data_IF_799262336921
#
_entry.id   IF_799262336921
#
_cell.length_a   1.000
_cell.length_b   1.000
_cell.length_c   1.000
_cell.angle_alpha   90.00
_cell.angle_beta   90.00
_cell.angle_gamma   90.00
#
_symmetry.space_group_name_H-M   'P 1'
#
loop_
_entity.id
_entity.type
_entity.pdbx_description
1 polymer ?
#
# COMPACT_ATOMS: atom_id res chain seq x y z
N UNK A 1 5.10 29.57 5.65
CA UNK A 1 5.76 27.27 5.73
C UNK A 1 4.40 26.58 5.71
N UNK A 2 4.57 25.74 4.85
CA UNK A 2 2.77 25.00 5.17
C UNK A 2 4.14 23.63 5.33
N UNK A 3 3.14 22.78 6.15
CA UNK A 3 3.52 20.80 5.92
C UNK A 3 2.67 20.07 5.41
N UNK A 4 2.87 19.13 4.86
CA UNK A 4 2.70 18.07 4.00
C UNK A 4 3.22 16.34 4.56
N UNK A 5 2.04 15.74 5.24
CA UNK A 5 2.08 14.28 5.27
C UNK A 5 1.20 13.79 4.08
N UNK A 6 1.22 12.14 4.44
CA UNK A 6 0.35 11.20 3.72
C UNK A 6 -0.61 11.16 4.60
N UNK A 7 -1.69 9.96 4.05
CA UNK A 7 -2.70 10.00 4.55
C UNK A 7 -2.21 8.86 6.05
N UNK A 8 -1.86 8.70 6.16
CA UNK A 8 -1.11 7.75 7.39
C UNK A 8 -0.68 8.69 8.25
N UNK A 9 -0.24 9.51 7.99
CA UNK A 9 -0.01 10.99 8.82
C UNK A 9 1.45 10.97 9.00
N UNK A 10 2.46 10.57 8.38
CA UNK A 10 3.96 10.26 8.06
C UNK A 10 4.94 9.35 6.91
N UNK A 11 5.27 9.98 5.97
CA UNK A 11 6.31 9.11 5.20
C UNK A 11 7.25 7.97 5.76
N UNK A 12 7.68 7.11 4.43
CA UNK A 12 8.41 6.15 5.86
C UNK A 12 9.54 5.79 6.34
N UNK A 13 10.52 7.19 6.03
CA UNK A 13 11.74 7.91 6.72
C UNK A 13 11.51 8.62 8.04
N UNK A 14 10.05 9.32 8.49
CA UNK A 14 9.31 9.98 9.22
C UNK A 14 9.81 11.45 8.86
N UNK A 15 9.98 12.01 7.69
CA UNK A 15 10.48 13.35 7.50
C UNK A 15 9.59 13.91 7.05
N UNK A 16 9.26 15.25 7.25
CA UNK A 16 8.36 15.86 6.75
C UNK A 16 8.36 16.59 5.62
N UNK A 17 7.30 17.09 4.79
CA UNK A 17 7.47 17.73 3.60
C UNK A 17 7.16 19.41 4.07
N UNK A 18 7.87 20.27 3.41
CA UNK A 18 7.32 21.56 3.70
C UNK A 18 7.47 22.03 1.96
N UNK A 19 6.54 23.42 2.20
CA UNK A 19 6.45 24.06 1.23
C UNK A 19 6.22 25.85 1.78
N UNK A 20 6.71 26.35 0.95
CA UNK A 20 6.45 28.10 1.17
C UNK A 20 4.89 28.58 1.50
N UNK A 21 4.08 27.87 0.52
CA UNK A 21 2.83 28.15 0.52
C UNK A 21 1.65 26.70 -0.11
N UNK A 22 0.97 27.10 -0.15
CA UNK A 22 -0.34 25.95 -0.73
C UNK A 22 -1.31 26.66 -1.96
N UNK A 23 -1.59 26.36 -2.72
CA UNK A 23 -2.77 27.22 -3.82
C UNK A 23 -4.08 26.43 -3.70
N UNK A 24 -4.82 26.87 -3.98
CA UNK A 24 -6.40 26.10 -3.66
C UNK A 24 -7.33 26.71 -5.05
N UNK A 25 -6.83 26.53 -6.55
CA UNK A 25 -7.74 26.75 -7.52
C UNK A 25 -8.77 26.45 -7.54
N UNK A 26 -10.00 26.38 -7.38
CA UNK A 26 -11.60 25.89 -7.87
C UNK A 26 -12.21 26.01 -9.34
N UNK A 27 -10.82 26.60 -10.06
CA UNK A 27 -11.75 26.56 -11.29
C UNK A 27 -10.02 26.15 -12.11
N UNK A 28 -10.13 26.06 -13.21
CA UNK A 28 -8.88 25.77 -14.49
C UNK A 28 -8.43 27.16 -14.73
N UNK A 29 -9.07 28.50 -14.75
CA UNK A 29 -8.30 29.59 -15.12
C UNK A 29 -7.41 30.18 -13.82
N UNK A 30 -7.99 30.04 -12.58
CA UNK A 30 -7.46 30.26 -11.09
C UNK A 30 -6.32 29.16 -11.33
N UNK A 31 -6.17 27.49 -11.99
CA UNK A 31 -4.75 27.03 -11.82
C UNK A 31 -3.96 26.97 -12.71
N UNK A 32 -4.64 28.05 -14.26
CA UNK A 32 -3.63 28.39 -15.50
C UNK A 32 -2.53 29.70 -14.59
N UNK A 33 -3.34 30.78 -14.30
CA UNK A 33 -3.24 31.52 -12.95
C UNK A 33 -1.95 31.30 -12.25
N UNK A 34 -2.18 30.33 -11.09
CA UNK A 34 -1.44 29.76 -10.35
C UNK A 34 0.26 29.10 -10.85
N UNK A 35 -0.03 28.48 -12.01
CA UNK A 35 1.17 28.04 -12.74
C UNK A 35 1.60 28.95 -13.28
N UNK A 36 1.05 29.99 -14.24
CA UNK A 36 1.96 31.11 -14.71
C UNK A 36 2.75 31.72 -13.75
N UNK A 37 2.23 32.28 -12.52
CA UNK A 37 2.64 32.79 -11.45
C UNK A 37 3.85 32.28 -10.76
N UNK A 38 3.84 30.94 -10.90
CA UNK A 38 5.02 30.34 -10.32
C UNK A 38 6.41 29.93 -11.14
N UNK A 39 5.42 29.30 -12.42
CA UNK A 39 6.81 29.73 -13.78
C UNK A 39 7.78 31.08 -13.73
N UNK A 40 6.69 32.65 -13.61
CA UNK A 40 7.21 33.46 -13.94
C UNK A 40 8.35 33.94 -12.44
N UNK A 41 8.02 33.48 -11.24
CA UNK A 41 8.56 33.19 -10.13
C UNK A 41 9.94 32.24 -9.40
N UNK A 42 10.28 31.24 -11.14
CA UNK A 42 11.06 30.40 -10.58
C UNK A 42 10.86 29.08 -9.81
N UNK A 43 9.51 28.96 -9.18
CA UNK A 43 9.64 28.27 -8.09
C UNK A 43 8.94 26.55 -8.65
N UNK A 44 9.49 25.91 -8.06
CA UNK A 44 9.10 24.50 -7.59
C UNK A 44 7.66 24.57 -7.42
N UNK A 45 7.07 23.17 -8.20
CA UNK A 45 6.02 22.91 -8.16
C UNK A 45 5.22 21.70 -8.00
N UNK A 46 4.58 21.22 -7.03
CA UNK A 46 4.43 19.79 -6.85
C UNK A 46 2.82 19.98 -6.78
N UNK A 47 2.29 18.50 -6.78
CA UNK A 47 0.24 18.28 -6.63
C UNK A 47 0.01 18.07 -5.93
N UNK A 48 -0.69 18.25 -4.85
CA UNK A 48 -1.28 18.25 -3.33
C UNK A 48 -2.58 17.33 -3.82
N UNK A 49 -3.19 15.98 -3.79
CA UNK A 49 -4.60 15.94 -3.95
C UNK A 49 -5.04 15.56 -1.94
N UNK A 50 -6.11 15.81 -1.84
CA UNK A 50 -7.29 16.14 -1.13
C UNK A 50 -6.45 15.16 0.26
N UNK A 51 -5.70 13.62 -0.01
CA UNK A 51 -5.34 13.25 1.45
C UNK A 51 -3.78 12.62 1.11
N UNK A 52 -3.35 12.93 0.00
CA UNK A 52 -1.97 12.39 0.00
C UNK A 52 -1.52 11.37 0.06
N UNK A 53 -2.51 10.43 -0.81
CA UNK A 53 -2.60 9.17 -0.36
C UNK A 53 -0.92 8.41 -0.55
N UNK A 54 0.08 9.07 -1.30
CA UNK A 54 1.35 8.26 -1.64
C UNK A 54 1.88 8.16 -0.25
N UNK A 55 2.72 7.02 -0.66
CA UNK A 55 3.58 6.25 0.18
C UNK A 55 5.12 6.53 -0.47
N UNK A 56 5.46 6.81 -1.47
CA UNK A 56 6.28 7.85 -1.99
C UNK A 56 6.20 9.41 -1.58
N UNK A 57 7.85 10.16 -1.62
CA UNK A 57 7.46 11.76 -1.59
C UNK A 57 6.92 12.72 -2.53
N UNK A 58 6.37 11.69 -3.29
CA UNK A 58 6.00 12.73 -4.88
C UNK A 58 5.56 13.81 -4.75
N UNK A 59 4.76 14.50 -3.58
CA UNK A 59 3.94 15.73 -3.35
C UNK A 59 5.15 16.56 -2.83
N UNK A 60 6.49 16.13 -2.88
CA UNK A 60 7.48 16.91 -2.09
C UNK A 60 8.27 17.67 -2.88
N UNK A 61 8.64 19.35 -2.59
CA UNK A 61 9.38 20.04 -3.77
C UNK A 61 10.64 20.29 -3.12
N UNK A 62 11.75 20.47 -4.16
CA UNK A 62 13.30 20.61 -3.58
C UNK A 62 13.28 21.28 -2.78
N UNK A 63 13.65 21.29 -1.17
CA UNK A 63 14.00 22.78 -0.58
C UNK A 63 12.44 23.40 -0.05
N UNK A 64 12.84 24.03 0.31
CA UNK A 64 11.44 24.62 1.09
C UNK A 64 10.47 26.22 0.49
N UNK A 65 10.73 26.29 -0.15
CA UNK A 65 10.46 27.66 -1.57
C UNK A 65 9.36 27.45 -1.94
N UNK A 66 9.49 25.94 -3.01
CA UNK A 66 8.61 25.29 -3.53
C UNK A 66 7.42 25.68 -3.27
N UNK A 67 6.46 25.14 -4.39
CA UNK A 67 4.79 25.54 -3.49
C UNK A 67 4.06 24.58 -3.84
N UNK A 68 3.01 24.33 -3.11
CA UNK A 68 1.96 22.75 -3.64
C UNK A 68 0.34 23.77 -4.27
N UNK A 69 0.13 22.66 -5.31
CA UNK A 69 -1.03 23.15 -6.15
C UNK A 69 -2.09 22.29 -5.77
N UNK A 70 -2.90 22.52 -5.13
CA UNK A 70 -4.22 21.29 -4.46
C UNK A 70 -5.19 21.74 -5.52
N UNK A 71 -5.61 20.08 -5.68
CA UNK A 71 -6.57 19.74 -6.75
C UNK A 71 -7.83 19.88 -5.63
N UNK A 72 -7.67 19.66 -4.35
CA UNK A 72 -9.04 20.21 -3.67
C UNK A 72 -10.59 20.69 -3.76
N UNK A 73 -10.30 21.33 -5.04
CA UNK A 73 -11.68 21.92 -5.07
C UNK A 73 -12.20 21.62 -6.87
N UNK A 74 -11.04 21.49 -7.48
CA UNK A 74 -10.91 20.85 -8.98
C UNK A 74 -11.77 19.69 -9.06
N UNK A 75 -13.55 19.66 -8.49
CA UNK A 75 -13.43 18.40 -8.16
C UNK A 75 -14.99 18.09 -8.57
N UNK A 76 -15.40 18.88 -10.06
CA UNK A 76 -16.61 18.50 -10.79
C UNK A 76 -16.28 17.66 -11.58
N UNK A 77 -18.02 17.42 -12.27
CA UNK A 77 -18.14 16.93 -14.03
C UNK A 77 -17.78 17.74 -14.81
N UNK A 78 -17.19 17.19 -15.68
CA UNK A 78 -17.03 18.48 -16.73
C UNK A 78 -17.79 17.86 -17.70
N UNK A 79 -18.26 16.92 -18.23
CA UNK A 79 -18.77 16.02 -19.52
C UNK A 79 -19.13 15.06 -19.47
N UNK A 80 -20.24 14.45 -19.40
CA UNK A 80 -21.02 13.05 -19.34
C UNK A 80 -21.50 12.90 -20.59
N UNK A 81 -21.78 11.72 -20.85
CA UNK A 81 -22.19 10.88 -22.42
C UNK A 81 -22.44 9.81 -22.32
N UNK A 82 -23.63 9.03 -22.09
CA UNK A 82 -24.27 7.67 -21.73
C UNK A 82 -23.87 7.30 -23.08
N UNK A 83 -24.18 7.34 -24.53
CA UNK A 83 -23.94 7.36 -25.43
C UNK A 83 -22.51 6.85 -26.40
N UNK A 84 -22.02 7.74 -26.10
CA UNK A 84 -20.38 7.10 -26.19
C UNK A 84 -19.66 6.81 -25.53
N UNK A 85 -20.66 6.71 -24.02
CA UNK A 85 -19.75 6.18 -22.64
C UNK A 85 -18.50 6.79 -22.24
N UNK A 86 -18.29 8.25 -22.39
CA UNK A 86 -17.44 8.99 -22.02
C UNK A 86 -18.09 9.48 -20.71
N UNK A 87 -17.07 9.98 -19.47
CA UNK A 87 -16.68 10.53 -18.32
C UNK A 87 -15.44 11.67 -18.35
N UNK A 88 -16.03 13.34 -18.88
CA UNK A 88 -14.60 13.53 -18.50
C UNK A 88 -14.80 14.33 -16.91
N UNK A 89 -13.95 14.43 -16.42
CA UNK A 89 -13.98 15.03 -14.37
C UNK A 89 -12.57 15.66 -14.47
N UNK A 90 -12.81 16.76 -13.65
CA UNK A 90 -11.89 17.16 -12.75
C UNK A 90 -10.76 16.70 -12.10
N UNK A 91 -9.31 16.51 -11.85
CA UNK A 91 -8.51 15.93 -10.89
C UNK A 91 -8.58 15.98 -9.83
N UNK A 92 -9.31 16.56 -8.65
CA UNK A 92 -9.79 16.66 -7.77
C UNK A 92 -10.54 15.63 -7.25
N UNK A 93 -11.72 15.01 -8.29
CA UNK A 93 -12.72 14.12 -8.23
C UNK A 93 -12.14 12.99 -8.10
N UNK A 94 -12.89 12.45 -6.21
CA UNK A 94 -12.55 10.75 -5.89
C UNK A 94 -13.08 9.65 -6.82
N UNK A 95 -12.37 8.44 -7.05
CA UNK A 95 -13.02 7.67 -7.02
C UNK A 95 -14.40 6.89 -6.88
N UNK A 96 -14.37 7.45 -5.29
CA UNK A 96 -16.20 7.27 -5.00
C UNK A 96 -17.24 8.13 -5.63
N UNK A 97 -16.26 9.38 -6.04
CA UNK A 97 -17.07 10.22 -7.17
C UNK A 97 -17.52 9.87 -8.53
N UNK A 98 -16.10 9.23 -8.64
CA UNK A 98 -16.33 9.13 -10.38
C UNK A 98 -17.72 7.95 -10.60
N UNK A 99 -16.91 6.82 -9.82
CA UNK A 99 -18.06 5.68 -9.84
C UNK A 99 -20.09 6.19 -9.72
N UNK A 100 -19.36 7.18 -8.57
CA UNK A 100 -21.20 7.07 -8.27
C UNK A 100 -21.60 7.92 -9.57
N UNK A 101 -20.46 9.00 -10.08
CA UNK A 101 -21.30 9.82 -11.22
C UNK A 101 -21.31 9.12 -12.54
N UNK A 102 -20.43 7.92 -12.93
CA UNK A 102 -20.71 6.93 -13.54
C UNK A 102 -22.29 6.00 -13.60
N UNK A 103 -22.43 5.80 -12.54
CA UNK A 103 -23.61 4.77 -12.22
C UNK A 103 -25.01 5.47 -12.21
N UNK A 104 -25.16 6.95 -12.48
CA UNK A 104 -26.15 7.92 -13.01
C UNK A 104 -26.22 7.56 -14.79
N UNK A 105 -25.12 7.19 -15.40
CA UNK A 105 -25.24 7.17 -16.73
C UNK A 105 -25.99 5.88 -16.70
N UNK A 106 -25.71 4.69 -15.82
CA UNK A 106 -25.76 2.89 -16.11
C UNK A 106 -25.13 2.95 -16.70
N UNK A 107 -23.70 3.66 -16.45
CA UNK A 107 -22.34 2.88 -16.79
C UNK A 107 -21.45 2.54 -15.56
N UNK A 108 -20.45 2.03 -15.66
CA UNK A 108 -19.55 1.51 -14.91
C UNK A 108 -17.69 1.91 -15.42
N UNK A 109 -17.27 2.08 -14.04
CA UNK A 109 -15.81 2.13 -14.83
C UNK A 109 -15.18 0.90 -14.43
N UNK A 110 -14.15 0.18 -15.49
CA UNK A 110 -14.04 -1.20 -15.45
C UNK A 110 -13.15 -2.05 -14.46
N UNK A 111 -12.69 -1.18 -14.18
CA UNK A 111 -11.15 -1.83 -13.35
C UNK A 111 -10.93 0.30 -12.43
N UNK A 112 -10.84 -0.70 -11.15
CA UNK A 112 -9.92 -0.05 -10.20
C UNK A 112 -9.67 -0.25 -8.83
N UNK A 113 -8.61 0.55 -8.38
CA UNK A 113 -7.79 0.26 -7.24
C UNK A 113 -8.63 0.16 -6.15
N UNK A 114 -8.45 -0.53 -4.66
CA UNK A 114 -9.53 -0.66 -3.67
C UNK A 114 -9.88 -0.19 -2.70
N UNK A 115 -9.05 1.66 -2.78
CA UNK A 115 -9.40 2.70 -1.92
C UNK A 115 -9.36 3.93 -2.67
N UNK A 116 -11.03 4.01 -2.25
CA UNK A 116 -12.42 4.69 -3.40
C UNK A 116 -11.82 6.57 -2.84
N UNK A 117 -10.96 6.69 -2.14
CA UNK A 117 -10.55 8.12 -1.56
C UNK A 117 -9.22 8.50 -2.73
N UNK A 118 -8.88 7.91 -3.47
CA UNK A 118 -8.03 8.28 -4.04
C UNK A 118 -8.59 9.28 -5.12
N UNK A 119 -7.80 10.07 -5.68
CA UNK A 119 -8.29 11.46 -6.53
C UNK A 119 -7.93 11.22 -8.16
N UNK A 120 -8.62 11.29 -9.14
CA UNK A 120 -8.38 11.10 -10.18
C UNK A 120 -7.02 11.75 -10.75
N UNK A 121 -6.66 12.57 -10.43
CA UNK A 121 -4.97 13.39 -11.16
C UNK A 121 -4.16 12.31 -9.85
N UNK A 122 -4.72 11.61 -8.85
CA UNK A 122 -3.89 11.12 -8.04
C UNK A 122 -3.51 9.57 -8.88
N UNK A 123 -4.53 8.89 -9.48
CA UNK A 123 -4.42 7.81 -10.04
C UNK A 123 -3.78 7.26 -11.07
N UNK A 124 -4.00 8.74 -11.98
CA UNK A 124 -3.17 8.74 -12.92
C UNK A 124 -1.98 8.96 -13.08
N UNK A 125 -1.61 9.63 -11.92
CA UNK A 125 -0.16 10.34 -11.44
C UNK A 125 1.09 9.40 -10.39
N UNK A 126 0.06 8.46 -10.32
CA UNK A 126 0.93 6.88 -9.77
C UNK A 126 0.71 5.49 -10.55
N UNK A 127 0.30 5.90 -11.67
CA UNK A 127 -0.52 4.53 -12.17
C UNK A 127 -1.01 3.59 -11.60
N UNK A 128 -2.23 4.16 -10.80
CA UNK A 128 -2.73 3.08 -9.98
C UNK A 128 -4.28 2.41 -10.98
N UNK A 129 -4.21 0.86 -10.23
CA UNK A 129 -4.68 -0.49 -11.13
C UNK A 129 -5.38 -1.14 -9.80
N UNK A 130 -6.15 -1.83 -10.78
CA UNK A 130 -6.86 -2.86 -10.09
C UNK A 130 -6.51 -4.29 -9.57
N UNK A 131 -7.15 -5.12 -9.85
CA UNK A 131 -6.16 -6.81 -10.41
C UNK A 131 -6.80 -7.64 -11.94
N UNK A 132 -5.97 -7.64 -12.76
CA UNK A 132 -6.83 -8.48 -13.50
C UNK A 132 -5.54 -9.26 -14.41
N UNK A 133 -5.39 -10.19 -15.10
CA UNK A 133 -4.96 -10.63 -16.38
C UNK A 133 -5.68 -10.20 -18.08
N UNK A 134 -6.89 -9.82 -17.86
CA UNK A 134 -7.75 -9.65 -19.15
C UNK A 134 -7.70 -8.60 -20.07
N UNK A 135 -7.70 -8.74 -21.30
CA UNK A 135 -7.59 -7.45 -21.67
C UNK A 135 -6.25 -6.89 -22.20
N UNK A 136 -6.35 -5.59 -21.65
CA UNK A 136 -5.19 -4.67 -21.50
C UNK A 136 -4.67 -4.66 -20.19
N UNK A 137 -5.58 -5.60 -19.02
CA UNK A 137 -4.88 -5.75 -17.71
C UNK A 137 -5.64 -4.26 -17.17
N UNK A 138 -5.56 -3.87 -15.74
CA UNK A 138 -6.28 -3.61 -14.74
C UNK A 138 -5.79 -2.13 -14.36
N UNK A 139 -4.69 -1.35 -15.02
CA UNK A 139 -4.21 0.00 -14.72
C UNK A 139 -5.44 1.28 -15.22
N UNK A 140 -6.09 2.13 -14.22
CA UNK A 140 -7.25 2.84 -14.65
C UNK A 140 -6.64 3.44 -16.04
N UNK A 141 -5.51 4.00 -16.11
CA UNK A 141 -5.08 5.09 -17.16
C UNK A 141 -4.51 4.24 -18.43
N UNK A 142 -5.06 3.28 -18.71
CA UNK A 142 -5.44 2.35 -20.07
C UNK A 142 -6.92 2.46 -20.64
N UNK A 143 -7.84 3.31 -19.81
CA UNK A 143 -9.14 3.23 -20.00
C UNK A 143 -9.31 4.57 -19.63
N UNK A 144 -8.52 5.80 -20.16
CA UNK A 144 -8.32 6.84 -20.68
C UNK A 144 -8.40 7.31 -22.04
N UNK A 145 -9.26 8.20 -22.66
CA UNK A 145 -8.86 8.35 -23.90
C UNK A 145 -8.33 10.11 -24.27
N UNK A 146 -8.39 10.93 -23.27
CA UNK A 146 -8.01 12.38 -22.72
C UNK A 146 -7.37 12.74 -21.73
N UNK A 147 -6.44 13.09 -21.41
CA UNK A 147 -6.01 14.18 -20.62
C UNK A 147 -5.50 15.27 -21.10
N UNK A 148 -6.14 16.94 -20.05
CA UNK A 148 -5.97 17.95 -20.04
C UNK A 148 -5.18 18.46 -19.10
N UNK A 149 -3.77 18.91 -19.22
CA UNK A 149 -3.02 19.06 -18.58
C UNK A 149 -2.29 20.45 -18.72
N UNK A 150 -2.06 21.14 -17.70
CA UNK A 150 -1.60 22.55 -16.99
C UNK A 150 -0.45 22.56 -16.62
N UNK A 151 1.17 22.93 -17.64
CA UNK A 151 2.39 22.59 -17.30
C UNK A 151 3.27 24.11 -17.74
N UNK A 152 4.42 24.17 -16.79
CA UNK A 152 4.89 25.56 -17.29
C UNK A 152 5.14 25.75 -18.87
N UNK A 153 5.13 27.47 -19.03
CA UNK A 153 5.00 27.58 -20.33
C UNK A 153 6.80 28.76 -20.51
N UNK A 154 7.38 29.38 -21.75
CA UNK A 154 7.82 29.83 -21.75
C UNK A 154 7.03 31.36 -21.76
N UNK A 155 7.88 32.34 -22.13
CA UNK A 155 7.64 33.76 -21.55
C UNK A 155 6.40 34.67 -22.88
N UNK A 156 6.72 33.75 -23.98
CA UNK A 156 5.45 33.76 -25.45
C UNK A 156 4.06 32.94 -24.96
N UNK A 157 4.35 31.91 -24.16
CA UNK A 157 3.14 31.42 -23.60
C UNK A 157 2.53 31.76 -22.69
N UNK A 158 2.76 33.10 -21.76
CA UNK A 158 2.65 34.27 -20.70
C UNK A 158 3.06 33.25 -19.80
N UNK A 159 4.04 32.26 -19.67
CA UNK A 159 4.83 31.12 -18.59
C UNK A 159 3.51 30.55 -18.40
N UNK A 160 2.76 29.55 -19.17
CA UNK A 160 1.59 28.98 -18.86
C UNK A 160 1.82 27.76 -20.20
N UNK A 161 1.18 26.55 -20.55
CA UNK A 161 0.88 25.98 -21.40
C UNK A 161 -0.05 24.85 -20.98
N UNK A 162 -1.63 25.01 -21.52
CA UNK A 162 -2.55 24.14 -21.49
C UNK A 162 -2.85 23.31 -22.51
N UNK A 163 -2.49 22.01 -22.78
CA UNK A 163 -2.43 21.21 -23.55
C UNK A 163 -3.71 20.17 -23.00
N UNK A 164 -4.80 19.78 -24.67
CA UNK A 164 -5.18 18.22 -24.35
C UNK A 164 -4.56 17.37 -25.11
N UNK A 165 -4.64 16.42 -24.50
CA UNK A 165 -3.63 15.25 -24.55
C UNK A 165 -4.52 14.00 -24.98
N UNK A 166 -4.28 13.21 -26.64
CA UNK A 166 -4.81 11.95 -26.81
C UNK A 166 -3.86 11.27 -27.61
N UNK A 167 -4.72 9.56 -27.77
CA UNK A 167 -3.46 8.89 -28.81
C UNK A 167 -3.73 8.98 -30.15
N UNK A 168 -4.63 9.91 -30.62
CA UNK A 168 -5.07 10.71 -31.74
C UNK A 168 -4.45 11.82 -32.57
N UNK A 169 -3.90 12.55 -31.41
CA UNK A 169 -3.49 13.94 -31.72
C UNK A 169 -1.96 14.01 -31.45
N UNK A 170 -1.68 13.63 -30.22
CA UNK A 170 -0.42 13.95 -30.01
C UNK A 170 0.34 12.33 -28.84
N UNK A 171 0.50 11.27 -29.76
CA UNK A 171 0.45 9.91 -28.46
C UNK A 171 1.23 9.56 -27.44
N UNK A 172 2.77 10.20 -28.09
CA UNK A 172 3.71 9.83 -27.05
C UNK A 172 3.03 11.28 -25.63
N UNK A 173 3.06 12.16 -25.72
CA UNK A 173 2.86 12.74 -24.71
C UNK A 173 1.74 12.61 -23.80
N UNK A 174 0.99 11.87 -24.65
CA UNK A 174 -0.45 11.26 -24.04
C UNK A 174 0.29 9.75 -23.11
N UNK A 175 0.86 9.02 -23.30
CA UNK A 175 1.59 8.26 -22.82
C UNK A 175 2.30 8.08 -21.81
N UNK A 176 3.15 9.85 -21.95
CA UNK A 176 3.54 10.20 -20.84
C UNK A 176 3.39 10.94 -19.46
N UNK A 177 1.43 11.49 -20.23
CA UNK A 177 1.12 12.04 -19.42
C UNK A 177 -0.23 11.29 -18.31
N UNK A 178 -0.27 9.73 -18.89
CA UNK A 178 -1.01 8.33 -18.37
C UNK A 178 -0.34 8.04 -16.83
N UNK A 179 1.34 8.34 -16.76
CA UNK A 179 1.72 7.95 -15.59
C UNK A 179 2.68 8.81 -14.87
N UNK A 180 2.70 10.25 -14.83
CA UNK A 180 2.98 11.10 -14.93
C UNK A 180 3.63 11.64 -13.59
N UNK A 181 3.53 10.86 -12.82
CA UNK A 181 4.39 11.12 -11.52
C UNK A 181 4.04 12.93 -10.48
N UNK A 182 3.39 13.30 -11.01
CA UNK A 182 3.39 14.62 -10.91
C UNK A 182 4.46 15.82 -11.27
N UNK A 183 5.16 15.27 -12.49
CA UNK A 183 6.20 16.11 -13.10
C UNK A 183 6.07 16.81 -14.04
N UNK A 184 5.01 16.56 -15.00
CA UNK A 184 5.25 16.91 -16.43
C UNK A 184 4.10 18.30 -16.42
N UNK A 185 3.24 18.19 -15.26
CA UNK A 185 2.08 19.37 -15.28
C UNK A 185 1.33 19.55 -14.18
N UNK A 186 0.19 20.01 -13.94
CA UNK A 186 -0.93 19.63 -13.46
C UNK A 186 -2.46 18.94 -14.10
N UNK A 187 -2.40 18.04 -13.88
CA UNK A 187 -3.52 16.98 -15.35
C UNK A 187 -4.79 17.70 -14.27
N UNK A 188 -5.74 18.76 -15.18
CA UNK A 188 -6.71 19.55 -14.47
C UNK A 188 -8.15 18.64 -14.99
N UNK A 189 -8.12 17.83 -16.07
CA UNK A 189 -9.11 17.02 -16.73
C UNK A 189 -8.85 15.55 -17.06
N UNK A 190 -9.61 14.42 -16.99
CA UNK A 190 -9.18 13.34 -17.61
C UNK A 190 -10.98 12.43 -17.93
N UNK A 191 -10.84 12.02 -19.73
CA UNK A 191 -12.37 11.54 -19.77
C UNK A 191 -11.89 10.04 -20.04
N UNK A 192 -12.78 9.23 -19.03
CA UNK A 192 -12.59 7.89 -18.93
C UNK A 192 -13.42 7.48 -19.98
N UNK A 193 -13.08 6.10 -20.91
CA UNK A 193 -14.04 5.47 -21.20
C UNK A 193 -14.82 4.24 -20.19
N UNK A 194 -15.94 4.11 -20.45
CA UNK A 194 -17.05 3.60 -19.54
C UNK A 194 -17.36 1.82 -20.69
N UNK A 195 -17.87 0.98 -19.60
CA UNK A 195 -18.48 0.42 -19.57
C UNK A 195 -20.31 0.16 -19.59
N UNK A 196 -20.85 -1.02 -20.06
CA UNK A 196 -22.14 -0.77 -19.79
C UNK A 196 -21.86 -1.54 -18.37
N UNK A 197 -23.45 -0.72 -17.13
CA UNK A 197 -23.30 -1.42 -15.90
C UNK A 197 -23.05 -2.92 -15.98
N UNK A 198 -22.46 -3.63 -14.63
CA UNK A 198 -22.37 -4.94 -14.57
C UNK A 198 -22.40 -5.16 -12.92
N UNK A 199 -22.41 -6.27 -12.78
CA UNK A 199 -22.08 -6.55 -11.16
C UNK A 199 -20.68 -8.00 -11.33
N UNK A 200 -20.40 -7.91 -9.49
CA UNK A 200 -19.24 -8.88 -9.63
C UNK A 200 -19.54 -9.71 -8.73
N UNK A 201 -18.95 -10.64 -8.80
CA UNK A 201 -19.32 -12.36 -7.77
C UNK A 201 -18.22 -12.32 -7.32
N UNK A 202 -18.31 -12.53 -5.86
CA UNK A 202 -16.78 -12.46 -4.99
C UNK A 202 -16.82 -13.63 -3.84
N UNK A 203 -16.28 -14.67 -4.05
CA UNK A 203 -15.77 -15.63 -3.03
C UNK A 203 -14.83 -16.04 -2.63
N UNK A 204 -14.73 -16.01 -1.42
CA UNK A 204 -13.04 -16.11 -0.95
C UNK A 204 -13.35 -17.70 -0.52
N UNK A 205 -11.78 -18.26 -0.68
CA UNK A 205 -11.18 -19.62 -0.20
C UNK A 205 -9.55 -19.37 0.04
N UNK A 206 -9.59 -20.07 1.12
CA UNK A 206 -8.58 -20.00 1.86
C UNK A 206 -7.76 -21.28 1.85
N UNK A 207 -6.76 -21.51 0.90
CA UNK A 207 -6.00 -22.79 0.83
C UNK A 207 -4.74 -23.09 1.55
N UNK A 208 -4.30 -24.17 1.88
CA UNK A 208 -2.32 -23.98 1.62
C UNK A 208 -1.56 -23.14 0.41
N UNK A 209 -0.29 -22.94 0.82
CA UNK A 209 0.36 -22.28 -0.46
C UNK A 209 1.70 -23.27 -0.79
N UNK A 210 1.43 -24.52 -0.66
CA UNK A 210 2.40 -25.40 -1.81
C UNK A 210 2.37 -25.54 -3.53
N UNK A 211 1.33 -24.95 -3.77
CA UNK A 211 0.99 -24.75 -4.98
C UNK A 211 0.39 -23.43 -5.83
N UNK A 212 1.02 -22.32 -4.16
CA UNK A 212 0.68 -20.71 -4.96
C UNK A 212 1.15 -20.36 -5.94
N UNK A 213 2.65 -20.59 -6.58
CA UNK A 213 3.58 -20.04 -7.67
C UNK A 213 2.62 -20.35 -8.78
N UNK A 214 2.40 -21.68 -8.86
CA UNK A 214 1.87 -22.20 -10.10
C UNK A 214 0.42 -22.60 -10.57
N UNK A 215 -0.28 -21.89 -9.12
CA UNK A 215 -1.94 -22.06 -9.30
C UNK A 215 -1.44 -19.99 -9.98
N UNK A 216 -0.96 -19.30 -9.70
CA UNK A 216 -1.08 -18.13 -9.75
C UNK A 216 -1.53 -17.46 -11.22
N UNK A 217 -1.10 -17.67 -11.93
CA UNK A 217 -1.24 -16.79 -13.38
C UNK A 217 -2.81 -17.68 -13.60
N UNK A 218 -2.94 -19.31 -13.69
CA UNK A 218 -4.19 -19.96 -14.28
C UNK A 218 -5.65 -19.71 -13.18
N UNK A 219 -5.29 -19.22 -12.13
CA UNK A 219 -6.10 -18.05 -11.25
C UNK A 219 -6.76 -17.36 -11.66
N UNK A 220 -5.59 -16.33 -12.28
CA UNK A 220 -6.08 -15.01 -12.91
C UNK A 220 -6.23 -14.88 -14.57
N UNK A 221 -6.06 -15.88 -14.93
CA UNK A 221 -6.48 -16.12 -16.49
C UNK A 221 -8.28 -16.73 -16.47
N UNK A 222 -8.77 -17.28 -14.92
CA UNK A 222 -9.93 -17.91 -14.98
C UNK A 222 -10.69 -16.89 -14.44
N UNK A 223 -10.22 -15.81 -13.66
CA UNK A 223 -11.24 -14.58 -12.92
C UNK A 223 -10.90 -13.37 -13.15
N UNK A 224 -11.53 -12.71 -13.79
CA UNK A 224 -11.63 -11.20 -14.00
C UNK A 224 -10.86 -10.30 -13.47
N UNK A 225 -11.47 -10.29 -12.13
CA UNK A 225 -10.49 -9.57 -10.90
C UNK A 225 -10.05 -10.29 -9.93
N UNK A 226 -9.29 -11.79 -10.35
CA UNK A 226 -8.91 -12.39 -8.89
C UNK A 226 -7.55 -11.65 -8.20
N UNK A 227 -7.44 -11.77 -7.01
CA UNK A 227 -6.51 -11.35 -5.97
C UNK A 227 -6.36 -12.34 -5.05
N UNK A 228 -5.14 -12.30 -4.86
CA UNK A 228 -4.28 -13.18 -2.95
C UNK A 228 -4.28 -12.25 -2.22
N UNK A 229 -4.31 -12.84 -0.98
CA UNK A 229 -3.85 -12.54 0.08
C UNK A 229 -2.83 -13.89 1.09
N UNK A 230 -1.87 -14.02 0.20
CA UNK A 230 -0.41 -14.89 1.13
C UNK A 230 0.02 -14.32 2.36
N UNK A 231 -0.43 -15.57 3.52
CA UNK A 231 -0.15 -15.70 4.38
C UNK A 231 1.09 -16.31 5.15
N UNK A 232 2.37 -16.43 4.94
CA UNK A 232 3.89 -17.15 4.65
C UNK A 232 4.06 -17.80 6.49
N UNK A 233 3.56 -17.39 7.33
CA UNK A 233 3.59 -17.34 8.65
C UNK A 233 2.69 -18.34 9.20
N UNK A 234 1.97 -19.29 8.13
CA UNK A 234 0.56 -19.87 8.59
C UNK A 234 0.56 -20.81 7.50
N UNK A 235 1.46 -20.86 6.21
CA UNK A 235 1.52 -21.92 5.49
C UNK A 235 -0.05 -21.62 4.57
N UNK A 236 -0.69 -20.56 4.16
CA UNK A 236 -1.51 -20.49 3.80
C UNK A 236 -2.00 -19.26 2.89
N UNK A 237 -2.86 -19.60 1.62
CA UNK A 237 -3.53 -18.05 0.48
C UNK A 237 -4.75 -17.87 1.31
N UNK A 238 -5.45 -16.47 0.92
CA UNK A 238 -6.74 -16.73 0.63
C UNK A 238 -7.13 -16.37 -0.87
N UNK A 239 -7.57 -17.07 -1.73
CA UNK A 239 -7.44 -16.70 -3.16
C UNK A 239 -9.21 -16.08 -2.78
N UNK A 240 -9.48 -14.82 -3.55
CA UNK A 240 -9.88 -13.87 -3.73
C UNK A 240 -11.15 -14.87 -5.60
N UNK A 241 -11.91 -15.30 -5.61
CA UNK A 241 -12.56 -15.32 -6.98
C UNK A 241 -13.56 -13.87 -7.12
N UNK A 242 -13.17 -13.58 -8.30
CA UNK A 242 -14.20 -12.00 -8.49
C UNK A 242 -14.21 -11.92 -10.20
N UNK A 243 -15.18 -12.32 -9.91
CA UNK A 243 -15.96 -12.55 -11.38
C UNK A 243 -17.03 -11.46 -11.62
N UNK A 244 -16.75 -11.40 -13.09
CA UNK A 244 -18.05 -10.44 -13.69
C UNK A 244 -19.05 -10.83 -14.10
N UNK A 245 -20.29 -10.41 -13.54
CA UNK A 245 -22.00 -11.17 -13.82
C UNK A 245 -23.03 -9.95 -14.30
N UNK A 246 -23.94 -10.49 -14.73
CA UNK A 246 -24.82 -9.40 -15.30
C UNK A 246 -25.16 -8.32 -14.07
N UNK A 247 -25.91 -7.11 -14.59
CA UNK A 247 -26.42 -6.38 -13.89
C UNK A 247 -27.61 -6.82 -13.28
N UNK A 248 -28.23 -7.56 -13.98
CA UNK A 248 -29.65 -8.09 -13.45
C UNK A 248 -29.53 -8.96 -12.38
N UNK A 249 -28.27 -10.00 -11.77
CA UNK A 249 -28.09 -10.55 -11.01
C UNK A 249 -28.15 -10.92 -9.30
N UNK A 250 -29.46 -11.25 -8.95
CA UNK A 250 -29.34 -10.74 -7.28
C UNK A 250 -28.49 -11.08 -6.48
N UNK A 251 -28.20 -10.31 -5.48
CA UNK A 251 -26.97 -10.33 -4.34
C UNK A 251 -27.96 -9.64 -3.33
N UNK A 252 -26.57 -10.25 -2.09
CA UNK A 252 -26.77 -9.25 -0.64
C UNK A 252 -25.64 -7.80 -0.43
N UNK A 253 -24.98 -7.60 -1.43
CA UNK A 253 -24.18 -6.58 -1.67
C UNK A 253 -23.15 -6.11 -0.65
N UNK A 254 -22.69 -7.18 0.13
CA UNK A 254 -21.76 -6.53 1.18
C UNK A 254 -20.58 -6.64 1.02
N UNK A 255 -19.94 -5.92 0.85
CA UNK A 255 -17.85 -5.91 0.30
C UNK A 255 -17.60 -6.01 1.85
N UNK A 256 -17.67 -7.56 2.28
CA UNK A 256 -16.26 -7.39 4.03
C UNK A 256 -15.32 -8.18 4.07
N UNK A 257 -14.24 -6.83 2.89
CA UNK A 257 -12.65 -7.18 2.49
C UNK A 257 -12.40 -7.21 4.29
N UNK A 258 -11.53 -8.06 5.07
CA UNK A 258 -10.88 -7.91 6.04
C UNK A 258 -9.88 -6.73 6.93
N UNK A 259 -8.88 -6.76 5.06
CA UNK A 259 -7.77 -5.63 5.79
C UNK A 259 -8.04 -4.02 6.10
N UNK A 260 -9.47 -3.68 5.36
CA UNK A 260 -10.29 -2.71 6.08
C UNK A 260 -11.17 -2.61 7.19
N UNK A 261 -11.45 -3.92 7.72
CA UNK A 261 -12.48 -3.86 8.97
C UNK A 261 -12.11 -3.29 10.26
N UNK A 262 -12.86 -2.37 10.94
CA UNK A 262 -12.59 -1.88 11.95
C UNK A 262 -12.21 -3.06 13.22
N UNK A 263 -10.88 -2.82 13.58
CA UNK A 263 -10.48 -3.68 14.77
C UNK A 263 -10.32 -2.91 15.83
N UNK A 264 -10.94 -3.91 16.89
CA UNK A 264 -11.10 -3.31 18.33
C UNK A 264 -9.79 -2.24 19.13
N UNK A 265 -9.61 -1.46 19.38
CA UNK A 265 -8.51 -0.53 20.24
C UNK A 265 -7.87 -1.59 20.93
N UNK A 266 -8.42 -2.32 21.74
CA UNK A 266 -7.67 -3.55 22.90
C UNK A 266 -7.02 -4.44 21.87
N UNK A 267 -7.88 -5.39 21.06
CA UNK A 267 -6.81 -6.20 20.23
C UNK A 267 -5.93 -5.56 19.50
N UNK A 268 -6.04 -4.42 18.93
CA UNK A 268 -4.59 -3.62 18.30
C UNK A 268 -3.58 -3.42 19.50
N UNK A 269 -4.11 -2.90 20.92
CA UNK A 269 -2.85 -2.88 22.11
C UNK A 269 -2.49 -3.90 22.29
N UNK A 270 -2.88 -5.35 22.07
CA UNK A 270 -2.64 -6.99 22.80
C UNK A 270 -1.42 -7.21 21.68
N UNK A 271 -2.24 -6.71 20.46
CA UNK A 271 -1.29 -7.44 19.05
C UNK A 271 0.05 -6.64 18.85
N UNK A 272 0.27 -5.07 19.42
CA UNK A 272 1.15 -4.37 19.73
C UNK A 272 2.26 -5.12 21.04
N UNK A 273 1.45 -5.36 22.07
CA UNK A 273 2.30 -5.86 23.21
C UNK A 273 3.19 -7.08 22.75
N UNK A 274 2.33 -8.49 22.17
CA UNK A 274 2.73 -9.59 21.51
C UNK A 274 3.87 -9.19 21.08
N UNK A 275 3.64 -8.28 20.24
CA UNK A 275 4.88 -7.98 19.52
C UNK A 275 6.41 -7.51 19.79
N UNK A 276 6.29 -6.77 21.17
CA UNK A 276 7.29 -6.35 21.45
C UNK A 276 7.95 -7.14 22.30
N UNK A 277 7.11 -7.73 22.95
CA UNK A 277 7.29 -9.10 23.99
C UNK A 277 8.78 -10.32 23.52
N UNK A 278 7.87 -10.23 21.85
CA UNK A 278 9.45 -11.18 21.30
C UNK A 278 10.37 -10.73 20.56
N UNK A 279 10.26 -9.18 20.38
CA UNK A 279 11.18 -8.52 20.07
C UNK A 279 12.40 -8.39 20.92
N UNK A 280 11.78 -8.47 22.21
CA UNK A 280 12.62 -8.62 23.56
C UNK A 280 13.12 -10.06 23.32
N UNK A 281 12.46 -11.18 23.30
CA UNK A 281 12.71 -12.40 23.17
C UNK A 281 13.70 -13.17 21.78
N UNK A 282 13.77 -12.46 21.20
CA UNK A 282 15.08 -12.39 20.04
C UNK A 282 15.77 -11.65 20.33
N UNK A 283 16.17 -10.70 21.37
CA UNK A 283 17.28 -9.77 21.50
C UNK A 283 17.79 -10.91 23.00
N UNK A 284 16.87 -11.18 23.51
CA UNK A 284 17.71 -12.01 25.28
C UNK A 284 18.35 -13.53 24.88
N UNK A 285 18.03 -13.96 23.51
CA UNK A 285 18.76 -15.62 23.32
C UNK A 285 18.30 -16.42 23.67
N UNK A 286 16.88 -16.63 24.30
CA UNK A 286 15.94 -17.60 24.49
C UNK A 286 15.28 -18.05 23.19
N UNK A 287 15.23 -19.08 23.48
CA UNK A 287 14.81 -20.62 22.10
C UNK A 287 13.55 -20.05 21.97
N UNK A 288 13.69 -19.26 21.07
CA UNK A 288 11.72 -18.58 20.46
C UNK A 288 11.27 -19.90 19.86
N UNK A 289 10.76 -21.13 20.30
CA UNK A 289 10.14 -21.94 19.94
C UNK A 289 9.10 -21.93 19.34
N UNK A 290 8.88 -22.21 18.06
CA UNK A 290 8.50 -21.76 16.95
C UNK A 290 6.71 -21.66 17.02
N UNK A 291 6.12 -21.15 17.71
CA UNK A 291 4.72 -20.87 18.23
C UNK A 291 4.27 -19.74 17.20
N UNK A 292 4.11 -20.04 15.64
CA UNK A 292 3.14 -19.60 14.70
C UNK A 292 2.03 -18.61 15.24
N UNK A 293 2.86 -17.17 14.56
CA UNK A 293 1.58 -16.05 14.69
C UNK A 293 0.46 -15.91 14.18
N UNK A 294 -0.09 -16.70 15.04
CA UNK A 294 -1.77 -16.90 15.15
C UNK A 294 -2.10 -15.36 15.11
N UNK A 295 -2.14 -14.63 14.30
CA UNK A 295 -2.64 -12.94 14.87
C UNK A 295 -4.16 -13.38 15.12
N UNK A 296 -4.90 -12.97 16.05
CA UNK A 296 -5.73 -13.83 16.34
C UNK A 296 -7.22 -12.96 15.43
N UNK A 297 -6.98 -11.36 15.13
CA UNK A 297 -7.52 -11.12 14.11
C UNK A 297 -7.34 -11.47 12.86
N UNK A 298 -6.80 -12.16 12.41
CA UNK A 298 -6.87 -13.17 11.68
C UNK A 298 -7.77 -14.68 11.26
N UNK A 299 -8.24 -15.43 12.71
CA UNK A 299 -8.98 -16.42 12.95
C UNK A 299 -9.78 -15.91 13.17
N UNK A 300 -10.39 -14.61 13.87
CA UNK A 300 -11.70 -14.36 14.51
C UNK A 300 -12.58 -13.55 12.79
N UNK A 301 -13.12 -15.10 12.52
CA UNK A 301 -13.91 -14.52 11.10
C UNK A 301 -13.31 -14.22 9.74
N UNK A 302 -12.92 -14.92 9.01
CA UNK A 302 -13.09 -15.52 7.61
C UNK A 302 -14.44 -15.92 7.41
N UNK A 303 -15.74 -14.94 8.13
CA UNK A 303 -16.79 -15.87 7.78
C UNK A 303 -17.82 -15.31 6.50
N UNK A 304 -16.76 -15.75 5.51
CA UNK A 304 -17.20 -15.41 3.87
C UNK A 304 -16.43 -16.72 3.39
N UNK A 305 -16.03 -17.76 4.20
CA UNK A 305 -15.25 -18.86 3.57
C UNK A 305 -16.20 -19.29 2.67
N UNK A 306 -16.28 -19.73 1.59
CA UNK A 306 -17.43 -20.52 0.63
C UNK A 306 -18.47 -19.53 0.31
N UNK A 307 -18.62 -18.50 0.83
CA UNK A 307 -19.90 -17.19 0.96
C UNK A 307 -19.55 -16.47 -0.58
N UNK A 308 -20.41 -16.43 -1.73
CA UNK A 308 -20.53 -15.79 -2.63
C UNK A 308 -21.29 -14.16 -2.74
N UNK A 309 -20.86 -13.39 -2.98
CA UNK A 309 -21.11 -11.90 -2.74
C UNK A 309 -21.32 -11.51 -4.20
N UNK A 310 -22.79 -10.78 -4.36
CA UNK A 310 -22.50 -10.01 -5.43
C UNK A 310 -22.73 -8.81 -5.21
N UNK A 311 -22.17 -7.60 -5.84
CA UNK A 311 -21.93 -6.24 -5.63
C UNK A 311 -21.89 -6.00 -7.22
N UNK A 312 -22.80 -4.26 -6.76
CA UNK A 312 -22.27 -2.96 -8.06
C UNK A 312 -21.21 -2.38 -7.97
N UNK A 313 -20.23 -1.83 -9.21
CA UNK A 313 -19.33 -1.18 -9.09
C UNK A 313 -19.25 -0.16 -7.54
N UNK A 314 -19.97 0.07 -7.89
CA UNK A 314 -19.78 1.36 -6.18
C UNK A 314 -20.29 0.67 -5.28
N UNK A 315 -20.56 -1.00 -4.83
CA UNK A 315 -20.46 -1.45 -3.37
C UNK A 315 -19.13 -2.06 -3.72
N UNK A 316 -18.46 -2.87 -4.77
CA UNK A 316 -17.38 -3.64 -4.92
C UNK A 316 -15.87 -2.31 -3.95
N UNK A 317 -16.53 -1.07 -4.10
CA UNK A 317 -15.55 0.06 -3.67
C UNK A 317 -15.65 0.74 -2.37
N UNK A 318 -16.79 0.23 -1.91
CA UNK A 318 -17.09 0.83 -0.64
C UNK A 318 -16.01 0.16 0.58
N UNK A 319 -15.78 1.77 1.03
CA UNK A 319 -15.47 1.59 2.77
C UNK A 319 -15.53 2.55 3.55
N UNK A 320 -16.25 2.14 5.52
CA UNK A 320 -16.06 2.80 6.24
C UNK A 320 -17.47 3.64 6.30
N UNK A 321 -17.80 3.35 7.68
CA UNK A 321 -18.85 4.03 8.53
C UNK A 321 -20.42 4.56 8.02
N UNK A 322 -21.08 2.95 7.86
CA UNK A 322 -22.48 2.83 8.15
C UNK A 322 -22.58 2.35 9.41
N UNK A 323 -22.98 3.41 10.65
CA UNK A 323 -23.84 2.59 11.50
C UNK A 323 -24.87 1.78 11.00
N UNK A 324 -25.19 0.69 11.34
CA UNK A 324 -26.17 0.10 10.68
C UNK A 324 -27.83 0.94 11.37
N UNK A 325 -28.57 1.00 10.62
CA UNK A 325 -29.61 1.44 10.72
C UNK A 325 -30.38 0.69 11.65
N UNK A 326 -30.77 1.24 13.16
CA UNK A 326 -31.19 0.56 14.38
C UNK A 326 -32.92 -0.14 13.92
N UNK A 327 -33.20 -0.66 12.95
CA UNK A 327 -34.56 -1.53 12.65
C UNK A 327 -34.34 -3.01 13.39
N UNK A 328 -34.09 -3.08 14.56
CA UNK A 328 -34.05 -4.54 15.44
C UNK A 328 -35.05 -4.46 15.87
N UNK A 329 -36.49 -5.40 16.22
CA UNK A 329 -36.84 -6.10 17.49
C UNK A 329 -36.05 -6.38 18.60
N UNK A 330 -36.50 -6.13 19.73
CA UNK A 330 -35.46 -6.19 21.12
C UNK A 330 -34.94 -7.40 21.27
N UNK A 331 -33.48 -7.59 20.86
CA UNK A 331 -32.41 -8.68 21.10
C UNK A 331 -32.46 -8.81 22.56
N UNK A 332 -32.32 -10.34 22.98
CA UNK A 332 -31.90 -10.64 24.49
C UNK A 332 -30.57 -10.19 24.94
N UNK A 333 -30.29 -9.70 26.43
CA UNK A 333 -29.10 -8.99 26.71
C UNK A 333 -27.70 -9.87 26.27
N UNK A 334 -26.83 -9.13 25.87
CA UNK A 334 -25.55 -9.45 25.35
C UNK A 334 -24.65 -9.81 26.46
N UNK A 335 -24.09 -11.32 26.46
CA UNK A 335 -23.35 -11.75 27.26
C UNK A 335 -22.33 -11.34 27.69
N UNK A 336 -22.28 -10.82 28.81
CA UNK A 336 -20.64 -10.32 29.35
C UNK A 336 -19.60 -11.11 28.80
N UNK A 337 -18.07 -10.22 28.97
CA UNK A 337 -17.31 -11.20 27.95
C UNK A 337 -17.01 -11.98 29.54
N UNK A 338 -16.32 -12.67 29.56
CA UNK A 338 -15.57 -13.83 30.54
C UNK A 338 -14.61 -13.12 31.59
N UNK A 339 -14.90 -13.26 32.68
CA UNK A 339 -14.01 -12.41 33.61
C UNK A 339 -12.38 -13.21 33.57
N UNK A 340 -12.45 -14.33 32.85
CA UNK A 340 -11.14 -14.48 32.66
C UNK A 340 -10.31 -14.54 31.28
N UNK A 341 -10.88 -14.02 30.30
CA UNK A 341 -10.12 -13.15 29.82
C UNK A 341 -9.73 -11.59 30.51
N UNK A 342 -10.23 -11.32 31.24
CA UNK A 342 -9.49 -10.01 32.11
C UNK A 342 -8.61 -10.06 33.38
N UNK A 343 -8.72 -11.63 33.96
CA UNK A 343 -8.02 -12.51 34.60
C UNK A 343 -6.32 -12.34 33.84
N UNK A 344 -6.82 -12.93 32.90
CA UNK A 344 -5.52 -13.54 32.03
C UNK A 344 -4.49 -12.24 31.87
N UNK A 345 -4.98 -10.96 31.39
CA UNK A 345 -4.55 -9.68 31.32
C UNK A 345 -3.96 -9.46 32.44
N UNK A 346 -4.75 -9.05 33.60
CA UNK A 346 -3.39 -9.09 34.91
C UNK A 346 -2.79 -10.05 35.26
N UNK A 347 -3.00 -10.96 35.19
CA UNK A 347 -1.86 -12.15 35.39
C UNK A 347 -0.34 -11.96 34.42
N UNK A 348 -0.58 -11.68 33.20
CA UNK A 348 0.14 -11.49 32.23
C UNK A 348 0.78 -9.74 32.12
N UNK A 349 0.17 -8.72 33.13
CA UNK A 349 0.71 -7.83 33.43
C UNK A 349 1.78 -8.19 34.73
N UNK A 350 1.44 -8.63 35.35
CA UNK A 350 2.33 -9.33 36.99
C UNK A 350 3.64 -9.63 36.62
N UNK A 351 3.34 -10.77 35.45
CA UNK A 351 4.70 -11.79 35.40
C UNK A 351 5.23 -10.38 34.47
N UNK A 352 4.91 -9.59 33.47
CA UNK A 352 5.40 -8.56 33.14
C UNK A 352 6.98 -7.68 34.09
N UNK A 353 5.86 -7.24 34.94
CA UNK A 353 6.95 -6.56 36.43
C UNK A 353 8.19 -7.43 36.96
N UNK A 354 7.69 -8.78 37.13
CA UNK A 354 8.59 -9.87 37.71
C UNK A 354 9.51 -9.96 37.02
N UNK A 355 9.24 -9.91 35.41
CA UNK A 355 10.66 -10.55 34.35
C UNK A 355 11.35 -9.01 34.68
N UNK A 356 11.19 -7.84 34.79
CA UNK A 356 12.18 -6.89 34.91
C UNK A 356 12.27 -6.72 36.06
N UNK A 357 11.86 -6.92 37.46
CA UNK A 357 12.54 -7.14 38.56
C UNK A 357 14.06 -8.18 38.69
N UNK A 358 13.70 -9.52 38.02
CA UNK A 358 14.70 -10.07 37.93
C UNK A 358 15.79 -9.80 37.42
N UNK A 359 15.79 -8.89 36.14
CA UNK A 359 16.57 -8.40 35.17
C UNK A 359 17.30 -7.65 35.51
N UNK A 360 17.03 -6.89 36.51
CA UNK A 360 17.59 -6.18 37.25
C UNK A 360 18.28 -6.40 37.87
N UNK A 361 18.37 -7.40 38.81
CA UNK A 361 18.79 -8.15 40.18
C UNK A 361 19.74 -9.15 39.44
N UNK A 362 19.86 -9.60 38.14
CA UNK A 362 20.77 -10.13 37.37
C UNK A 362 22.18 -9.15 36.98
N UNK A 363 21.47 -8.35 36.78
CA UNK A 363 22.47 -7.02 36.46
C UNK A 363 23.51 -6.52 37.42
N UNK A 364 22.77 -6.38 38.71
CA UNK A 364 23.58 -5.43 40.04
C UNK A 364 24.15 -6.78 40.01
N UNK A 365 24.06 -8.19 40.34
CA UNK A 365 25.02 -9.11 40.94
C UNK A 365 26.34 -9.55 39.89
N UNK A 366 26.42 -8.70 38.88
CA UNK A 366 27.61 -9.27 37.71
C UNK A 366 28.87 -7.56 37.37
N UNK A 367 28.49 -6.48 38.25
CA UNK A 367 29.31 -5.57 37.90
C UNK A 367 30.44 -5.42 39.69
N UNK A 368 30.46 -6.73 40.29
CA UNK A 368 31.44 -6.69 41.69
C UNK A 368 32.60 -7.67 41.16
N UNK A 369 32.91 -8.82 40.28
CA UNK A 369 34.44 -9.06 39.61
C UNK A 369 34.57 -8.54 39.20
N UNK A 370 36.42 -7.94 39.50
CA UNK A 370 37.68 -8.02 38.45
C UNK A 370 38.50 -8.55 39.51
N UNK A 371 40.20 -8.62 38.98
CA UNK A 371 40.70 -8.36 37.58
C UNK A 371 41.73 -9.02 37.82
N UNK A 372 42.85 -9.70 36.93
CA UNK A 372 43.57 -8.81 36.37
C UNK A 372 43.76 -9.38 34.53
N UNK A 373 44.61 -8.13 33.61
CA UNK A 373 45.06 -8.34 32.61
C UNK A 373 46.95 -8.74 32.83
N UNK A 374 46.89 -9.22 31.17
CA UNK A 374 48.41 -9.86 30.76
C UNK A 374 48.12 -9.69 29.03
N UNK A 375 49.12 -9.60 28.25
CA UNK A 375 49.22 -9.79 27.02
C UNK A 375 50.98 -10.33 26.60
N UNK A 376 51.40 -9.91 25.12
CA UNK A 376 51.18 -11.28 24.05
C UNK A 376 52.16 -11.39 23.68
N UNK A 377 52.02 -12.68 22.77
CA UNK A 377 52.97 -13.07 21.43
C UNK A 377 52.56 -14.19 20.47
N UNK A 378 52.56 -13.43 19.39
CA UNK A 378 53.31 -13.99 18.35
C UNK A 378 53.07 -15.13 17.74
N UNK A 379 53.20 -15.69 16.09
CA UNK A 379 53.36 -16.52 15.04
C UNK A 379 52.82 -17.92 14.85
N UNK A 380 53.23 -18.48 13.63
CA UNK A 380 53.49 -18.02 12.22
C UNK A 380 52.45 -19.28 11.39
N UNK A 381 52.86 -19.18 9.76
CA UNK A 381 52.67 -20.02 8.45
C UNK A 381 52.08 -21.07 8.47
N UNK A 382 52.17 -22.22 7.44
CA UNK A 382 51.19 -22.13 5.78
C UNK A 382 51.10 -22.96 5.67
N UNK A 383 50.52 -23.41 3.67
CA UNK A 383 51.18 -24.42 2.96
C UNK A 383 49.54 -25.00 1.95
N UNK A 384 49.87 -24.87 0.76
CA UNK A 384 49.60 -25.34 -0.25
C UNK A 384 50.63 -26.17 -1.43
N UNK A 385 50.72 -27.31 -2.60
CA UNK A 385 49.21 -26.78 -3.39
C UNK A 385 48.85 -28.02 -4.52
N UNK A 386 48.17 -27.46 -5.43
CA UNK A 386 48.31 -28.37 -6.90
C UNK A 386 47.64 -29.69 -7.12
N UNK A 387 47.16 -30.17 -8.48
CA UNK A 387 46.93 -29.96 -9.86
C UNK A 387 46.15 -31.01 -10.79
N UNK A 388 45.69 -30.83 -11.89
CA UNK A 388 46.05 -31.11 -13.34
C UNK A 388 44.58 -31.28 -14.26
N UNK A 389 44.35 -31.30 -15.62
CA UNK A 389 44.18 -31.36 -16.63
C UNK A 389 44.86 -32.04 -18.13
N UNK A 390 43.38 -32.69 -18.61
CA UNK A 390 43.49 -32.39 -20.32
C UNK A 390 42.05 -32.21 -20.91
N UNK A 391 41.55 -31.87 -21.93
CA UNK A 391 42.15 -32.50 -23.11
C UNK A 391 41.47 -33.18 -24.41
N UNK A 392 41.22 -33.82 -25.41
CA UNK A 392 40.57 -32.90 -26.92
C UNK A 392 39.44 -33.52 -28.01
N UNK A 393 38.56 -33.65 -28.33
CA UNK A 393 38.19 -34.00 -30.13
C UNK A 393 37.26 -35.15 -29.96
N UNK A 394 36.64 -35.47 -30.99
CA UNK A 394 36.48 -34.51 -32.50
C UNK A 394 34.57 -35.33 -32.37
N UNK A 395 33.76 -35.19 -34.03
CA UNK A 395 32.60 -35.22 -34.24
C UNK A 395 32.20 -36.24 -35.09
N UNK A 396 30.88 -36.36 -35.84
CA UNK A 396 29.70 -35.99 -35.86
C UNK A 396 28.51 -36.37 -35.86
N UNK A 397 27.18 -35.76 -36.77
CA UNK A 397 26.04 -35.54 -36.27
C UNK A 397 24.85 -36.79 -36.84
N UNK A 398 23.85 -36.56 -35.56
CA UNK A 398 22.92 -36.73 -35.94
C UNK A 398 21.71 -36.04 -35.46
N UNK A 399 20.39 -35.55 -35.98
CA UNK A 399 19.58 -34.48 -35.14
C UNK A 399 17.88 -35.19 -34.91
N UNK A 400 18.12 -35.13 -33.88
CA UNK A 400 17.23 -35.42 -32.61
C UNK A 400 16.65 -34.17 -31.70
N UNK A 401 15.44 -34.51 -32.25
CA UNK A 401 14.57 -33.03 -30.86
C UNK A 401 14.83 -33.47 -30.06
N UNK A 402 15.52 -32.69 -28.51
CA UNK A 402 15.68 -32.64 -27.25
C UNK A 402 14.59 -32.43 -26.70
N UNK A 403 14.23 -33.98 -25.78
CA UNK A 403 13.00 -33.56 -24.62
C UNK A 403 13.26 -32.23 -24.00
N UNK A 404 12.06 -32.12 -23.44
CA UNK A 404 12.30 -30.82 -22.34
C UNK A 404 13.14 -31.23 -20.93
N UNK A 405 14.22 -30.43 -20.84
CA UNK A 405 15.06 -31.02 -19.54
C UNK A 405 14.39 -29.95 -18.45
N UNK A 406 14.10 -31.04 -17.02
CA UNK A 406 13.75 -30.06 -16.09
C UNK A 406 14.88 -29.30 -15.49
N UNK A 407 13.38 -27.99 -15.40
CA UNK A 407 13.94 -26.85 -15.04
C UNK A 407 14.48 -26.81 -13.51
N UNK A 408 15.88 -26.49 -13.06
CA UNK A 408 16.22 -26.62 -11.98
C UNK A 408 15.33 -25.71 -10.87
N UNK A 409 15.30 -25.99 -9.56
CA UNK A 409 14.40 -25.43 -8.63
C UNK A 409 15.03 -23.89 -7.94
N UNK A 410 14.65 -23.05 -8.24
CA UNK A 410 15.08 -21.31 -8.08
C UNK A 410 14.82 -21.24 -6.45
N UNK A 411 16.05 -21.73 -5.56
CA UNK A 411 16.53 -21.08 -4.41
C UNK A 411 16.14 -19.40 -4.65
N UNK A 412 15.06 -19.24 -4.24
CA UNK A 412 14.79 -17.76 -3.77
C UNK A 412 15.49 -16.67 -2.67
N UNK A 413 16.45 -16.38 -2.83
CA UNK A 413 17.58 -15.65 -1.67
C UNK A 413 16.82 -14.15 -1.71
N UNK A 414 16.28 -13.78 -0.67
CA UNK A 414 15.75 -12.67 -0.84
C UNK A 414 17.15 -11.79 -0.82
N UNK A 415 17.31 -11.08 -1.65
CA UNK A 415 18.05 -9.89 -1.78
C UNK A 415 17.46 -8.41 -1.35
N UNK A 416 17.74 -8.08 0.05
CA UNK A 416 17.40 -6.97 0.21
C UNK A 416 18.33 -6.19 1.00
N UNK A 417 19.26 -5.43 -0.04
CA UNK A 417 20.37 -4.70 0.44
C UNK A 417 20.10 -3.28 1.09
N UNK A 418 20.00 -3.18 2.53
CA UNK A 418 19.95 -1.75 3.19
C UNK A 418 20.91 -1.72 4.82
N UNK A 419 21.77 -2.17 4.77
CA UNK A 419 22.66 -1.54 6.00
C UNK A 419 22.10 -0.55 6.95
N UNK A 420 21.29 -0.42 8.05
CA UNK A 420 20.84 0.90 8.63
C UNK A 420 21.91 0.99 9.49
N UNK A 421 22.64 1.78 9.41
CA UNK A 421 23.72 1.76 10.89
C UNK A 421 22.82 2.64 11.53
N UNK A 422 23.45 1.83 12.71
CA UNK A 422 22.57 2.20 14.04
C UNK A 422 22.92 3.41 14.36
N UNK A 423 22.18 4.61 14.19
CA UNK A 423 22.69 6.27 14.74
C UNK A 423 21.45 6.16 15.98
N UNK A 424 21.74 6.48 16.91
CA UNK A 424 20.94 6.80 18.58
C UNK A 424 19.56 7.14 18.01
N UNK A 425 18.50 6.89 18.06
CA UNK A 425 17.16 6.83 17.63
C UNK A 425 16.79 7.89 18.32
N UNK A 426 15.45 8.46 17.91
CA UNK A 426 14.72 9.06 18.96
C UNK A 426 14.32 8.80 19.93
N UNK A 427 14.07 7.73 19.66
CA UNK A 427 13.36 6.55 20.80
C UNK A 427 14.85 6.51 22.11
N UNK A 428 15.40 6.27 21.89
CA UNK A 428 16.62 5.80 22.41
C UNK A 428 17.20 7.33 22.90
N UNK A 429 16.59 8.43 22.96
CA UNK A 429 16.89 9.63 23.59
C UNK A 429 15.57 9.92 24.33
N UNK A 430 14.66 9.65 24.31
CA UNK A 430 13.90 9.52 25.00
C UNK A 430 13.43 9.18 26.30
N UNK A 431 13.98 7.55 25.58
CA UNK A 431 13.95 6.72 26.75
C UNK A 431 15.23 6.95 28.02
N UNK A 432 16.12 7.93 27.42
CA UNK A 432 17.34 8.36 28.32
C UNK A 432 16.79 9.46 28.86
N UNK A 433 16.26 10.42 28.26
CA UNK A 433 15.60 11.39 29.02
C UNK A 433 14.37 11.15 30.29
N UNK A 434 14.10 10.13 29.79
CA UNK A 434 12.59 9.29 31.01
C UNK A 434 13.73 8.84 32.26
N UNK A 435 14.93 8.11 31.70
CA UNK A 435 15.53 7.41 33.05
C UNK A 435 15.97 8.81 34.02
N UNK A 436 16.93 9.99 33.29
CA UNK A 436 17.23 11.06 33.63
C UNK A 436 16.42 11.54 35.05
N UNK A 437 15.21 11.90 34.23
CA UNK A 437 14.21 12.30 35.02
C UNK A 437 13.53 11.19 36.15
N UNK A 438 13.73 9.72 36.22
CA UNK A 438 13.46 9.05 37.27
C UNK A 438 14.47 9.12 38.33
N UNK A 439 16.11 9.27 37.73
CA UNK A 439 17.29 9.27 38.20
C UNK A 439 17.16 11.01 39.55
N UNK A 440 16.61 12.07 38.81
CA UNK A 440 15.62 13.51 39.58
C UNK A 440 14.91 13.35 40.44
N UNK A 441 14.83 12.33 40.86
CA UNK A 441 13.48 11.78 41.80
C UNK A 441 13.45 10.73 42.68
N UNK A 442 14.46 9.99 43.16
CA UNK A 442 15.46 9.56 43.67
C UNK A 442 16.42 9.29 44.88
#
# INVERSE_FOLDING_TARGET
MCTVTNSYGAFPDRSICEAAKVEYPKTEAELVSAVAAATRAGRKMRVVSRYSHSIPKLVCTDGKDGILISTKFLNNVVRADREAKTLTVESGVTLRQLIGEAAKLELALPYAPYWWGLTVGGIMGTGAHGSSLWGKGSAVHDYVTEIRIVSPGSVSDGYVKVRVLSETVNPEEFRAAKVSLGVLGVISQVTFELQPMFKRSLTYVMRKDWDFGDQAVTFGEKHEFADFIWLPSQGKVVYRMDDRVPFKTSGDGLFDFFPFRPQLSTALAVNRLRRVKRHLQMQTGENAQGNQVQNSGYQRGYGNQGRTFVLSPAQNTQFHNQKQPTNQQPAQPAQTAPQDEMKSLANMMSQLLQGQQIQEKALNQKESEQPPVTAPTDEEEAGLPAKHTPTTTEQPTVVVRPAAEPVPTRDYVPKVPYPVSAKTTRKDKEEMKCRKMLEDIT
#
